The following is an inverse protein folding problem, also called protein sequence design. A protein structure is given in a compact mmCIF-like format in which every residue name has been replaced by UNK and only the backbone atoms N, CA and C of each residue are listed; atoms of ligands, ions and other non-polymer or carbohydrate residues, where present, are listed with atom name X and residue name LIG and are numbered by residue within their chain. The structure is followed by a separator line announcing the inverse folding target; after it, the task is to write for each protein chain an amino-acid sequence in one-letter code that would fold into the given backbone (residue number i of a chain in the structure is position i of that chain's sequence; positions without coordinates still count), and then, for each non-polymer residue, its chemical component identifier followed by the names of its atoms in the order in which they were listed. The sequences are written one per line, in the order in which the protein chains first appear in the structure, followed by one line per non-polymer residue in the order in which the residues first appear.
data_IF_631248904150
#
_entry.id   IF_631248904150
#
_cell.length_a   1.000
_cell.length_b   1.000
_cell.length_c   1.000
_cell.angle_alpha   90.00
_cell.angle_beta   90.00
_cell.angle_gamma   90.00
#
_symmetry.space_group_name_H-M   'P 1'
#
loop_
_entity.id
_entity.type
_entity.pdbx_description
1 polymer ?
#
# COMPACT_ATOMS: atom_id res chain seq x y z
N UNK A 1 8.83 8.69 12.19
CA UNK A 1 10.09 8.99 11.04
C UNK A 1 10.98 7.90 10.78
N UNK A 2 11.16 7.35 11.56
CA UNK A 2 12.45 5.91 11.41
C UNK A 2 11.81 4.46 10.94
N UNK A 3 10.06 4.71 11.23
CA UNK A 3 9.46 3.45 10.97
C UNK A 3 8.77 3.91 9.31
N UNK A 4 8.58 4.73 8.87
CA UNK A 4 7.76 5.66 7.81
C UNK A 4 8.79 5.44 7.07
N UNK A 5 10.30 5.58 6.83
CA UNK A 5 11.42 5.84 5.83
C UNK A 5 12.36 4.66 6.13
N UNK A 6 11.77 3.51 7.17
CA UNK A 6 12.27 2.21 6.82
C UNK A 6 11.40 1.34 5.77
N UNK A 7 10.17 1.60 6.16
CA UNK A 7 9.23 0.79 5.32
C UNK A 7 9.45 1.53 4.02
N UNK A 8 9.57 2.48 3.75
CA UNK A 8 9.91 2.91 2.23
C UNK A 8 10.78 2.42 1.26
N UNK A 9 11.96 2.00 2.50
CA UNK A 9 13.28 1.82 1.77
C UNK A 9 13.39 0.25 1.57
N UNK A 10 12.35 -0.47 3.07
CA UNK A 10 12.23 -1.87 2.56
C UNK A 10 11.87 -2.33 1.29
N UNK A 11 10.12 -1.05 1.21
CA UNK A 11 9.58 -1.57 -0.60
C UNK A 11 10.90 -1.41 -1.57
N UNK A 12 11.19 -0.44 -1.41
CA UNK A 12 12.00 0.38 -2.55
C UNK A 12 13.07 -0.93 -3.07
N UNK A 13 14.04 -1.41 -1.84
CA UNK A 13 14.97 -2.36 -2.22
C UNK A 13 14.11 -3.40 -2.58
N UNK A 14 13.06 -3.92 -2.17
CA UNK A 14 12.17 -4.94 -2.65
C UNK A 14 12.02 -5.17 -4.45
N UNK A 15 11.57 -3.88 -4.59
CA UNK A 15 11.36 -3.39 -6.05
C UNK A 15 12.65 -3.19 -6.61
N UNK A 16 14.01 -2.61 -6.31
CA UNK A 16 14.82 -2.61 -6.85
C UNK A 16 15.47 -3.96 -7.11
N UNK A 17 15.91 -5.18 -6.19
CA UNK A 17 16.04 -6.43 -6.07
C UNK A 17 15.57 -7.17 -7.36
N UNK A 18 14.16 -6.60 -7.17
CA UNK A 18 13.09 -7.80 -8.14
C UNK A 18 13.48 -6.93 -10.04
N UNK A 19 13.74 -5.87 -10.04
CA UNK A 19 14.21 -5.12 -11.27
C UNK A 19 15.33 -5.44 -11.79
N UNK A 20 16.24 -5.70 -10.86
CA UNK A 20 17.98 -6.17 -11.13
C UNK A 20 17.92 -7.66 -11.55
N UNK A 21 16.75 -8.49 -10.61
CA UNK A 21 16.41 -10.10 -11.01
C UNK A 21 15.63 -9.98 -12.58
N UNK A 22 14.96 -9.01 -13.33
CA UNK A 22 14.20 -9.26 -13.91
C UNK A 22 15.00 -8.78 -15.21
N UNK A 23 16.09 -7.57 -15.04
CA UNK A 23 17.38 -7.08 -16.05
C UNK A 23 18.01 -8.54 -16.69
N UNK A 24 18.15 -9.63 -15.55
CA UNK A 24 19.19 -10.50 -15.92
C UNK A 24 18.46 -12.12 -16.34
N UNK A 25 17.47 -12.55 -15.66
CA UNK A 25 16.71 -13.79 -15.22
C UNK A 25 15.25 -13.50 -16.00
N UNK A 26 14.84 -14.58 -16.67
CA UNK A 26 13.24 -15.04 -16.44
C UNK A 26 13.02 -14.86 -15.40
N UNK A 27 12.04 -13.84 -14.61
CA UNK A 27 11.00 -13.88 -13.28
C UNK A 27 10.72 -15.09 -12.86
N UNK A 28 11.15 -16.01 -12.21
CA UNK A 28 10.30 -17.21 -11.90
C UNK A 28 8.85 -16.81 -10.60
N UNK A 29 7.55 -17.06 -10.87
CA UNK A 29 6.68 -16.36 -10.40
C UNK A 29 6.97 -16.75 -8.51
N UNK A 30 7.46 -17.97 -7.93
CA UNK A 30 7.50 -17.50 -6.91
C UNK A 30 8.64 -16.16 -6.29
N UNK A 31 9.59 -15.88 -6.56
CA UNK A 31 9.93 -14.83 -6.55
C UNK A 31 9.22 -13.05 -6.33
N UNK A 32 8.33 -13.30 -7.57
CA UNK A 32 7.45 -11.80 -7.55
C UNK A 32 6.41 -11.96 -6.77
N UNK A 33 5.97 -13.34 -6.33
CA UNK A 33 5.30 -13.65 -4.89
C UNK A 33 6.05 -13.21 -3.56
N UNK A 34 7.33 -13.41 -3.17
CA UNK A 34 7.85 -13.39 -2.44
C UNK A 34 8.31 -11.75 -2.32
N UNK A 35 8.90 -10.85 -3.37
CA UNK A 35 8.72 -9.84 -3.42
C UNK A 35 7.18 -9.03 -2.73
N UNK A 36 6.34 -9.55 -3.50
CA UNK A 36 5.20 -9.03 -3.05
C UNK A 36 4.65 -9.19 -1.44
N UNK A 37 5.72 -9.93 -1.07
CA UNK A 37 4.61 -10.54 0.84
C UNK A 37 5.77 -9.22 1.22
N UNK A 38 6.87 -9.33 0.88
CA UNK A 38 7.63 -8.76 1.08
C UNK A 38 6.83 -7.10 1.11
N UNK A 39 7.03 -6.29 0.03
CA UNK A 39 5.83 -4.98 -0.08
C UNK A 39 4.79 -5.39 0.98
N UNK A 40 4.03 -5.87 0.85
CA UNK A 40 2.61 -5.81 1.63
C UNK A 40 3.36 -5.80 2.88
N UNK A 41 3.96 -6.62 3.67
CA UNK A 41 4.48 -6.99 4.76
C UNK A 41 4.74 -4.82 4.96
N UNK A 42 5.80 -4.37 4.63
CA UNK A 42 5.83 -3.05 4.59
C UNK A 42 5.14 -1.99 4.29
N UNK A 43 4.06 -2.28 3.83
CA UNK A 43 3.10 -1.55 3.52
C UNK A 43 1.68 -1.27 4.90
N UNK A 44 1.70 -2.42 5.44
CA UNK A 44 0.83 -3.30 6.50
C UNK A 44 1.39 -2.00 7.75
N UNK A 45 3.18 -1.76 8.11
CA UNK A 45 3.57 -0.95 8.66
C UNK A 45 3.53 0.80 8.57
N UNK A 46 3.13 1.45 7.21
CA UNK A 46 3.80 2.37 6.81
C UNK A 46 2.23 3.13 6.66
N UNK A 47 1.30 2.44 6.45
CA UNK A 47 -0.47 3.08 6.61
C UNK A 47 -0.89 3.26 8.18
N UNK A 48 -0.18 2.57 9.27
CA UNK A 48 -0.82 3.60 10.90
C UNK A 48 0.60 4.31 10.71
N UNK A 49 1.92 4.38 10.58
CA UNK A 49 2.58 4.86 10.83
C UNK A 49 2.66 6.79 10.19
N UNK A 50 1.66 6.58 9.09
CA UNK A 50 1.19 7.75 8.08
C UNK A 50 0.11 8.49 9.09
N UNK A 51 -0.72 7.44 9.00
CA UNK A 51 -2.08 8.03 9.93
C UNK A 51 -1.72 8.56 11.56
N UNK A 52 -0.75 8.15 12.12
CA UNK A 52 -0.13 8.52 13.41
C UNK A 52 1.02 9.95 12.90
N UNK A 53 1.34 10.15 11.95
CA UNK A 53 2.32 11.19 12.21
C UNK A 53 1.74 12.66 11.17
N UNK A 54 0.38 12.09 10.63
CA UNK A 54 -0.18 13.27 9.56
C UNK A 54 -0.89 14.12 11.06
N UNK A 55 -1.36 14.03 12.37
CA UNK A 55 -1.86 14.47 13.39
C UNK A 55 -0.80 15.43 14.50
N UNK A 56 0.83 15.27 13.90
CA UNK A 56 1.80 15.52 14.77
C UNK A 56 2.32 16.69 13.67
N UNK A 57 1.97 16.59 12.47
CA UNK A 57 2.53 17.56 11.32
C UNK A 57 1.30 18.84 11.35
N UNK A 58 0.06 18.58 11.08
CA UNK A 58 -0.91 19.04 10.92
C UNK A 58 -1.69 20.03 11.85
N UNK A 59 -2.04 21.26 11.96
CA UNK A 59 -2.47 21.88 13.12
C UNK A 59 -4.58 21.18 13.01
N UNK A 60 -4.67 20.87 14.43
CA UNK A 60 -5.99 20.45 14.30
C UNK A 60 -7.00 20.53 13.98
N UNK A 61 -7.28 22.22 13.64
CA UNK A 61 -8.29 22.76 12.87
C UNK A 61 -8.07 22.69 11.34
N UNK A 62 -7.34 21.97 10.74
CA UNK A 62 -6.71 21.94 9.47
C UNK A 62 -6.91 20.16 9.19
N UNK A 63 -7.01 19.46 9.97
CA UNK A 63 -7.10 17.81 9.90
C UNK A 63 -8.39 16.80 9.32
N UNK A 64 -9.18 17.68 9.74
CA UNK A 64 -10.19 17.46 8.57
C UNK A 64 -9.98 17.77 7.13
N UNK A 65 -9.69 18.34 7.01
CA UNK A 65 -9.25 19.44 5.22
C UNK A 65 -8.15 18.56 4.65
N UNK A 66 -6.93 17.65 5.65
CA UNK A 66 -6.22 16.99 5.42
C UNK A 66 -6.61 15.85 4.83
N UNK A 67 -7.72 15.11 5.97
CA UNK A 67 -7.94 13.60 5.95
C UNK A 67 -8.50 13.86 4.27
N UNK A 68 -9.80 14.87 4.40
CA UNK A 68 -10.02 15.21 3.19
C UNK A 68 -9.20 14.96 1.97
N UNK A 69 -8.38 15.63 1.67
CA UNK A 69 -7.00 15.99 0.56
C UNK A 69 -7.07 14.16 0.61
N UNK A 70 -6.39 13.52 1.70
CA UNK A 70 -5.63 12.42 1.44
C UNK A 70 -6.95 11.33 0.69
N UNK A 71 -8.36 11.33 0.97
CA UNK A 71 -9.45 10.80 1.13
C UNK A 71 -9.74 10.88 -0.59
N UNK A 72 -9.59 12.08 -1.14
CA UNK A 72 -9.58 12.12 -2.56
C UNK A 72 -8.59 12.13 -3.20
N UNK A 73 -7.45 12.31 -2.77
CA UNK A 73 -6.42 11.51 -3.49
C UNK A 73 -6.40 10.27 -3.93
N UNK A 74 -6.64 9.71 -2.72
CA UNK A 74 -6.74 7.98 -3.32
C UNK A 74 -8.03 7.71 -3.82
N UNK A 75 -9.22 8.02 -4.14
CA UNK A 75 -10.16 8.04 -4.68
C UNK A 75 -9.96 8.63 -6.08
N UNK A 76 -9.27 9.65 -6.32
CA UNK A 76 -8.74 9.83 -7.83
C UNK A 76 -7.51 9.39 -8.24
N UNK A 77 -6.74 8.80 -7.38
CA UNK A 77 -5.32 7.49 -7.85
C UNK A 77 -6.96 6.02 -8.41
N UNK A 78 -7.57 5.43 -6.95
CA UNK A 78 -7.90 4.40 -7.49
C UNK A 78 -8.51 4.38 -9.11
N UNK A 79 -9.27 5.51 -9.68
CA UNK A 79 -9.72 5.42 -10.89
C UNK A 79 -8.82 5.67 -11.72
N UNK A 80 -7.95 6.44 -11.55
CA UNK A 80 -6.84 7.04 -12.95
C UNK A 80 -5.56 5.64 -13.09
N UNK A 81 -6.10 5.02 -11.67
CA UNK A 81 -3.90 3.85 -11.93
C UNK A 81 -4.96 2.83 -12.55
N UNK A 82 -5.95 1.89 -12.87
CA UNK A 82 -6.04 1.04 -13.90
C UNK A 82 -5.76 0.96 -14.81
N UNK A 83 -6.24 2.86 -15.96
CA UNK A 83 -5.82 3.27 -16.82
C UNK A 83 -5.04 3.84 -17.41
N UNK A 84 -4.01 4.32 -16.45
CA UNK A 84 -2.52 4.23 -16.81
C UNK A 84 -1.82 3.24 -16.81
N UNK A 85 -2.27 2.08 -16.19
CA UNK A 85 -1.47 0.73 -16.15
C UNK A 85 -1.60 0.04 -17.26
N UNK A 86 -2.79 -0.26 -17.51
CA UNK A 86 -3.08 -0.23 -19.05
C UNK A 86 -2.51 0.17 -20.25
N UNK A 87 -2.59 1.86 -20.50
CA UNK A 87 -1.76 1.98 -21.47
C UNK A 87 -0.67 1.84 -21.39
N UNK A 88 0.42 2.29 -20.09
CA UNK A 88 1.63 1.98 -19.87
C UNK A 88 1.96 0.04 -20.22
N UNK A 89 1.09 -0.30 -19.90
CA UNK A 89 1.28 -1.91 -20.60
C UNK A 89 1.01 -2.63 -22.41
N UNK A 90 0.70 -1.56 -22.52
CA UNK A 90 0.25 -1.61 -24.11
C UNK A 90 1.46 -0.83 -24.80
N UNK A 91 2.21 -0.20 -24.27
CA UNK A 91 3.09 0.85 -25.18
C UNK A 91 4.83 0.51 -24.61
N UNK A 92 4.75 -0.21 -23.37
CA UNK A 92 5.72 -0.17 -22.66
C UNK A 92 6.49 -1.61 -22.35
N UNK A 93 7.35 -2.22 -22.58
CA UNK A 93 7.80 -3.13 -21.74
C UNK A 93 7.64 -3.47 -20.30
N UNK A 94 7.34 -4.81 -19.71
CA UNK A 94 7.82 -4.92 -18.10
C UNK A 94 8.96 -4.56 -17.42
N UNK A 95 10.06 -4.68 -18.10
CA UNK A 95 10.86 -3.98 -17.71
C UNK A 95 10.91 -2.23 -17.11
N UNK A 96 11.06 -1.78 -18.13
CA UNK A 96 10.32 -0.77 -17.99
C UNK A 96 9.65 0.24 -17.18
N UNK A 97 8.29 -0.85 -16.67
CA UNK A 97 7.56 -0.73 -15.80
C UNK A 97 7.45 -0.63 -14.12
N UNK A 98 8.86 -1.72 -14.25
CA UNK A 98 9.45 -1.99 -12.80
C UNK A 98 10.41 -0.84 -12.62
N UNK A 99 10.70 -0.28 -13.46
CA UNK A 99 11.88 0.93 -13.83
C UNK A 99 10.81 2.38 -12.80
N UNK A 100 10.03 2.37 -13.39
CA UNK A 100 9.08 3.46 -13.13
C UNK A 100 8.23 3.32 -11.36
N UNK A 101 8.19 2.07 -10.94
CA UNK A 101 7.99 2.01 -9.38
C UNK A 101 9.49 2.33 -8.51
N UNK A 102 10.76 1.87 -9.32
CA UNK A 102 11.62 2.30 -8.47
C UNK A 102 12.00 3.93 -8.28
N UNK A 103 11.55 4.65 -9.52
CA UNK A 103 11.58 6.25 -9.74
C UNK A 103 10.60 6.73 -8.49
N UNK A 104 9.58 5.80 -8.35
CA UNK A 104 8.37 6.33 -7.38
C UNK A 104 8.48 6.00 -6.01
N UNK A 105 9.32 4.80 -5.67
CA UNK A 105 9.98 4.87 -4.16
C UNK A 105 10.95 5.62 -4.19
N UNK A 106 12.14 6.04 -5.09
CA UNK A 106 12.81 7.02 -4.73
C UNK A 106 12.46 8.43 -4.64
N UNK A 107 11.27 9.02 -5.42
CA UNK A 107 10.90 10.61 -5.33
C UNK A 107 9.65 10.53 -3.59
N UNK A 108 9.15 9.27 -3.31
CA UNK A 108 8.81 8.73 -2.10
C UNK A 108 9.82 9.10 -0.79
N UNK A 109 10.76 8.14 -0.84
CA UNK A 109 12.21 8.05 0.13
C UNK A 109 12.40 9.90 -0.14
N UNK A 110 12.82 10.20 -0.65
CA UNK A 110 13.29 11.93 -1.01
C UNK A 110 12.30 13.00 -0.11
N UNK A 111 10.58 12.64 -0.98
CA UNK A 111 9.77 13.57 0.04
C UNK A 111 9.78 13.31 1.65
N UNK A 112 10.06 11.86 2.01
CA UNK A 112 9.92 12.06 3.86
C UNK A 112 11.40 12.55 4.06
N UNK A 113 12.21 12.24 3.57
CA UNK A 113 13.91 12.50 3.89
C UNK A 113 13.53 14.29 4.07
N UNK A 114 12.61 15.24 3.10
CA UNK A 114 12.43 16.65 3.32
C UNK A 114 11.84 17.01 4.28
N UNK A 115 10.64 16.28 4.70
CA UNK A 115 9.92 16.37 5.23
C UNK A 115 10.41 16.14 6.56
N UNK A 116 10.18 17.65 7.65
CA UNK A 116 10.57 17.62 9.00
C UNK A 116 9.87 17.37 9.92
N UNK A 117 9.85 15.80 9.56
CA UNK A 117 8.71 15.25 11.56
C UNK A 117 9.32 15.14 12.69
N UNK A 118 9.07 16.19 13.22
CA UNK A 118 9.05 16.21 14.68
C UNK A 118 8.43 14.29 15.62
N UNK A 119 10.67 14.32 15.64
CA UNK A 119 10.27 13.07 16.22
C UNK A 119 10.58 13.55 17.58
N UNK A 120 10.00 12.67 18.32
CA UNK A 120 10.12 12.40 20.45
C UNK A 120 11.40 11.98 20.38
N UNK A 121 12.29 12.64 21.14
CA UNK A 121 14.04 12.03 21.63
C UNK A 121 13.48 11.04 22.33
N UNK A 122 13.20 10.07 21.78
CA UNK A 122 13.55 8.46 22.58
C UNK A 122 14.71 7.88 22.26
N UNK A 123 15.18 7.46 23.78
CA UNK A 123 16.18 6.26 23.55
C UNK A 123 15.86 5.24 22.32
N UNK A 124 17.18 4.40 21.47
CA UNK A 124 16.95 3.11 20.71
C UNK A 124 16.39 2.24 21.47
N UNK A 125 16.82 2.03 22.78
CA UNK A 125 16.42 0.16 23.55
C UNK A 125 15.17 0.77 24.34
N UNK A 126 14.54 2.00 24.39
CA UNK A 126 13.32 2.31 25.14
C UNK A 126 12.02 2.12 23.95
N UNK A 127 12.25 2.67 22.79
CA UNK A 127 11.74 2.86 21.45
C UNK A 127 11.33 1.33 21.02
N UNK A 128 12.14 -0.21 20.99
CA UNK A 128 11.58 -1.23 20.79
C UNK A 128 10.96 -1.76 21.65
N UNK A 129 10.90 -1.91 23.02
CA UNK A 129 10.17 -2.10 24.26
C UNK A 129 8.82 -1.72 24.18
N UNK A 130 8.86 -0.41 24.43
CA UNK A 130 7.46 0.52 24.20
C UNK A 130 6.59 -0.10 23.08
N UNK A 131 7.36 -0.28 21.46
CA UNK A 131 6.19 -0.90 20.62
C UNK A 131 6.04 -1.84 20.83
N UNK A 132 6.55 -2.97 21.49
CA UNK A 132 6.32 -4.55 21.65
C UNK A 132 4.94 -3.88 22.85
N UNK A 133 5.38 -3.15 23.83
CA UNK A 133 4.56 -3.35 24.80
C UNK A 133 3.24 -2.06 23.84
N UNK A 134 2.90 -1.32 23.71
CA UNK A 134 2.01 -0.53 23.19
C UNK A 134 1.09 -1.57 22.07
N UNK A 135 1.81 -2.85 21.36
CA UNK A 135 1.36 -3.57 20.00
C UNK A 135 0.31 -4.17 21.52
N UNK A 136 1.00 -4.97 22.41
CA UNK A 136 0.38 -5.69 23.41
C UNK A 136 -0.96 -5.10 24.26
N UNK A 137 -0.37 -3.97 24.32
CA UNK A 137 -1.85 -3.05 25.05
C UNK A 137 -3.02 -2.79 24.19
N UNK A 138 -2.41 -2.30 23.00
CA UNK A 138 -3.61 -2.69 22.04
C UNK A 138 -4.54 -3.51 21.89
N UNK A 139 -3.96 -5.14 21.60
CA UNK A 139 -4.64 -6.38 21.45
C UNK A 139 -4.92 -6.12 22.79
N UNK A 140 -4.79 -6.44 24.10
CA UNK A 140 -5.78 -6.20 25.31
C UNK A 140 -6.80 -5.26 25.40
N UNK A 141 -7.01 -4.22 24.96
CA UNK A 141 -7.89 -3.55 24.86
C UNK A 141 -8.68 -3.82 24.03
N UNK A 142 -8.07 -4.13 22.76
CA UNK A 142 -9.06 -4.66 21.48
C UNK A 142 -10.03 -5.93 22.19
N UNK A 143 -9.15 -6.92 22.85
CA UNK A 143 -9.91 -8.06 23.26
C UNK A 143 -11.01 -8.14 24.46
N UNK A 144 -10.27 -6.73 24.99
CA UNK A 144 -11.72 -6.39 26.22
C UNK A 144 -12.98 -6.10 26.09
N UNK A 145 -13.08 -5.76 24.90
CA UNK A 145 -14.08 -5.07 24.05
C UNK A 145 -14.51 -6.03 22.86
N UNK A 146 -15.47 -6.74 23.55
CA UNK A 146 -15.99 -8.03 22.30
C UNK A 146 -16.58 -7.58 20.70
N UNK A 147 -17.47 -6.53 20.87
CA UNK A 147 -17.76 -5.18 19.80
C UNK A 147 -16.48 -5.57 18.63
N UNK A 148 -15.53 -4.46 19.61
CA UNK A 148 -14.36 -4.18 18.90
C UNK A 148 -13.28 -5.65 18.42
N UNK A 149 -13.91 -6.81 18.67
CA UNK A 149 -12.90 -7.58 18.52
C UNK A 149 -13.81 -8.82 17.06
N UNK A 150 -15.00 -8.87 17.49
CA UNK A 150 -15.73 -9.07 16.76
C UNK A 150 -15.98 -8.40 14.84
N UNK A 151 -15.60 -7.37 15.13
CA UNK A 151 -15.50 -6.37 13.75
C UNK A 151 -14.46 -6.19 13.33
N UNK A 152 -13.14 -6.53 14.35
CA UNK A 152 -11.90 -7.31 13.62
C UNK A 152 -11.81 -8.32 13.02
N UNK A 153 -12.39 -9.26 12.85
CA UNK A 153 -12.63 -10.32 12.93
C UNK A 153 -13.36 -11.00 11.75
N UNK A 154 -14.58 -10.32 11.70
CA UNK A 154 -15.46 -9.85 10.50
C UNK A 154 -14.62 -8.84 9.56
N UNK A 155 -13.75 -7.78 9.20
CA UNK A 155 -12.42 -7.40 8.32
C UNK A 155 -11.76 -8.17 8.23
N UNK A 156 -11.40 -9.15 8.88
CA UNK A 156 -10.21 -10.18 8.33
C UNK A 156 -10.59 -10.70 7.42
N UNK A 157 -11.80 -12.15 7.81
CA UNK A 157 -12.68 -12.55 7.03
C UNK A 157 -12.87 -11.89 5.10
N UNK A 158 -13.74 -10.82 5.95
CA UNK A 158 -14.17 -9.82 4.42
C UNK A 158 -13.02 -9.84 3.40
N UNK A 159 -11.92 -9.11 4.29
CA UNK A 159 -10.66 -8.69 3.17
C UNK A 159 -9.83 -10.25 2.72
N UNK A 160 -10.09 -11.35 3.44
CA UNK A 160 -9.65 -12.59 3.23
C UNK A 160 -10.25 -13.14 1.40
N UNK A 161 -11.42 -13.05 1.88
CA UNK A 161 -12.85 -13.02 0.56
C UNK A 161 -12.42 -11.96 -0.48
N UNK A 162 -12.69 -11.47 -0.33
CA UNK A 162 -12.65 -10.18 -1.21
C UNK A 162 -11.60 -9.87 -1.65
N UNK A 163 -10.37 -9.88 -1.08
CA UNK A 163 -8.84 -9.82 -2.32
C UNK A 163 -8.65 -10.69 -3.26
N UNK A 164 -8.90 -12.09 -2.72
CA UNK A 164 -8.34 -12.71 -4.50
C UNK A 164 -9.83 -12.59 -5.22
N UNK A 165 -11.00 -12.36 -4.78
CA UNK A 165 -11.95 -11.78 -6.23
C UNK A 165 -11.70 -10.76 -6.73
N UNK A 166 -11.18 -9.76 -6.37
CA UNK A 166 -10.82 -8.06 -7.02
C UNK A 166 -9.88 -8.09 -7.49
N UNK A 167 -8.59 -9.01 -7.17
CA UNK A 167 -7.26 -9.62 -7.51
C UNK A 167 -7.68 -10.30 -9.06
N UNK A 168 -8.47 -11.22 -9.23
CA UNK A 168 -8.35 -12.43 -9.70
C UNK A 168 -10.05 -11.89 -11.13
N UNK A 169 -10.59 -10.84 -10.61
CA UNK A 169 -11.53 -10.27 -11.90
C UNK A 169 -11.12 -9.83 -12.65
N UNK A 170 -9.41 -9.13 -13.52
CA UNK A 170 -8.88 -8.47 -14.34
C UNK A 170 -8.72 -10.17 -15.10
N UNK A 171 -7.91 -10.89 -14.47
CA UNK A 171 -7.76 -12.22 -15.23
C UNK A 171 -9.04 -12.88 -15.93
N UNK A 172 -10.06 -13.01 -14.76
CA UNK A 172 -11.05 -13.67 -15.33
C UNK A 172 -11.57 -13.32 -16.90
N UNK A 173 -11.95 -11.57 -16.96
CA UNK A 173 -11.98 -10.64 -17.92
C UNK A 173 -11.30 -10.64 -19.04
N UNK A 174 -10.15 -11.47 -18.87
CA UNK A 174 -9.20 -11.83 -20.33
C UNK A 174 -9.41 -12.45 -21.11
N UNK A 175 -9.12 -13.77 -20.16
CA UNK A 175 -9.12 -14.99 -21.21
C UNK A 175 -10.31 -15.62 -21.48
N UNK A 176 -11.55 -15.88 -20.23
CA UNK A 176 -13.09 -16.30 -20.32
C UNK A 176 -14.07 -15.42 -21.26
N UNK A 177 -13.90 -13.78 -21.31
CA UNK A 177 -14.55 -12.91 -22.04
C UNK A 177 -14.08 -12.30 -23.33
N UNK A 178 -12.64 -12.92 -23.62
CA UNK A 178 -11.96 -12.39 -25.08
C UNK A 178 -11.64 -11.25 -24.71
N UNK A 179 -11.96 -10.76 -23.75
CA UNK A 179 -11.51 -8.89 -23.00
C UNK A 179 -9.36 -8.36 -23.51
N UNK A 180 -9.52 -7.35 -23.92
CA UNK A 180 -8.78 -6.66 -24.11
C UNK A 180 -7.43 -5.87 -22.75
N UNK A 181 -6.92 -5.59 -22.42
CA UNK A 181 -6.90 -4.83 -20.91
C UNK A 181 -7.46 -3.74 -20.73
N UNK A 182 -7.88 -3.26 -21.87
CA UNK A 182 -8.89 -1.85 -21.74
C UNK A 182 -10.10 -2.25 -21.00
N UNK A 183 -10.69 -3.28 -21.81
CA UNK A 183 -12.06 -3.69 -21.25
C UNK A 183 -12.19 -4.47 -19.58
N UNK A 184 -10.68 -4.82 -19.21
CA UNK A 184 -10.67 -5.11 -17.64
C UNK A 184 -10.07 -3.88 -17.27
N UNK A 185 -9.68 -3.30 -17.28
CA UNK A 185 -9.40 -2.12 -16.77
C UNK A 185 -11.05 -0.80 -16.57
N UNK A 186 -12.14 -0.89 -18.13
CA UNK A 186 -12.80 0.06 -17.84
C UNK A 186 -13.99 -0.68 -16.35
N UNK A 187 -13.89 -2.22 -16.44
CA UNK A 187 -14.35 -2.71 -15.60
C UNK A 187 -14.48 -2.63 -13.83
N UNK A 188 -12.83 -2.82 -13.81
CA UNK A 188 -12.45 -2.05 -12.97
C UNK A 188 -13.01 -1.14 -12.24
N UNK A 189 -12.89 -0.05 -13.26
CA UNK A 189 -13.14 1.55 -13.09
C UNK A 189 -14.74 1.22 -12.23
N UNK A 190 -15.68 1.15 -12.93
CA UNK A 190 -16.84 0.91 -12.52
C UNK A 190 -17.24 0.22 -12.06
N UNK A 191 -16.44 -1.28 -11.05
CA UNK A 191 -16.53 -1.98 -9.96
C UNK A 191 -16.29 -0.84 -8.63
N UNK A 192 -14.97 -0.13 -9.20
CA UNK A 192 -14.98 1.00 -8.04
C UNK A 192 -15.44 2.06 -7.94
N UNK A 193 -16.27 2.56 -8.67
CA UNK A 193 -16.61 3.46 -8.49
C UNK A 193 -18.38 3.48 -8.04
N UNK A 194 -18.76 2.06 -7.84
CA UNK A 194 -19.77 1.88 -7.42
C UNK A 194 -19.80 1.49 -5.83
N UNK A 195 -18.48 1.10 -5.75
CA UNK A 195 -18.07 1.19 -3.81
C UNK A 195 -17.69 2.26 -3.26
N UNK A 196 -18.41 3.57 -3.93
CA UNK A 196 -18.11 4.78 -3.52
C UNK A 196 -19.61 5.79 -2.82
N UNK A 197 -20.44 5.04 -3.75
CA UNK A 197 -21.46 5.59 -3.40
C UNK A 197 -22.30 5.43 -2.38
#
# INVERSE_FOLDING_TARGET
YTTLFRSDLIIAAAGGILALVAFYMELPVWSIMVVLLIRSAGTAFHSPAFSAATPMIVPKEELTKCAGYTQTMQAVSAIISPAAAAFLYAVWPLNAIILLDIVGAILACVTVAISSIPTPELCPETKRQQFLQDMKEGYVVLKQNRGLFALLWIGVIYMFIYMPISTLFPLICMPYFKGTPAHASAAEIAFRSEERV
#
